data_IF_931243854975
#
_entry.id   IF_931243854975
#
_cell.length_a   1.000
_cell.length_b   1.000
_cell.length_c   1.000
_cell.angle_alpha   90.00
_cell.angle_beta   90.00
_cell.angle_gamma   90.00
#
_symmetry.space_group_name_H-M   'P 1'
#
loop_
_entity.id
_entity.type
_entity.pdbx_description
1 polymer ?
#
# COMPACT_ATOMS: atom_id res chain seq x y z
N UNK A 1 16.90 24.67 18.56
CA UNK A 1 16.26 24.37 18.86
C UNK A 1 15.19 24.02 17.79
N UNK A 2 15.44 23.26 16.89
CA UNK A 2 15.16 23.60 15.50
C UNK A 2 13.42 23.01 15.40
N UNK A 3 12.78 23.71 14.84
CA UNK A 3 11.27 23.26 15.06
C UNK A 3 11.20 22.75 13.38
N UNK A 4 11.02 21.44 12.76
CA UNK A 4 10.90 21.31 11.95
C UNK A 4 9.42 21.03 11.79
N UNK A 5 8.59 22.34 10.90
CA UNK A 5 7.23 22.11 10.66
C UNK A 5 7.20 21.82 9.23
N UNK A 6 6.27 20.54 8.68
CA UNK A 6 6.22 20.30 7.87
C UNK A 6 4.84 20.22 7.07
N UNK A 7 4.19 20.97 6.30
CA UNK A 7 2.99 20.78 5.97
C UNK A 7 2.23 20.13 4.79
N UNK A 8 1.68 19.81 4.67
CA UNK A 8 1.62 18.21 3.08
C UNK A 8 0.00 18.25 3.11
N UNK A 9 -0.36 18.62 1.71
CA UNK A 9 -1.82 17.83 1.34
C UNK A 9 -1.41 16.26 0.98
N UNK A 10 -2.42 15.00 1.62
CA UNK A 10 -2.46 13.90 1.07
C UNK A 10 -4.15 13.90 0.67
N UNK A 11 -4.34 13.41 -1.01
CA UNK A 11 -5.70 12.98 -1.53
C UNK A 11 -5.79 11.79 -1.86
N UNK A 12 -7.02 11.35 -1.18
CA UNK A 12 -6.66 9.96 -2.44
C UNK A 12 -8.42 9.59 -2.74
N UNK A 13 -7.91 8.73 -4.21
CA UNK A 13 -9.35 8.46 -4.61
C UNK A 13 -9.59 6.84 -4.77
N UNK A 14 -10.68 6.41 -4.17
CA UNK A 14 -10.62 5.03 -4.11
C UNK A 14 -11.92 4.76 -4.98
N UNK A 15 -11.89 3.68 -5.68
CA UNK A 15 -13.05 2.94 -6.59
C UNK A 15 -12.47 1.22 -6.51
N UNK A 16 -13.79 0.52 -5.93
CA UNK A 16 -13.63 -0.59 -6.09
C UNK A 16 -15.26 -1.65 -6.87
N UNK A 17 -15.40 -2.94 -6.98
CA UNK A 17 -16.74 -3.30 -7.44
C UNK A 17 -16.55 -4.92 -6.85
N UNK A 18 -17.49 -5.19 -6.27
CA UNK A 18 -17.63 -6.56 -5.39
C UNK A 18 -18.38 -6.99 -6.63
N UNK A 19 -17.45 -7.77 -7.02
CA UNK A 19 -17.80 -9.52 -8.17
C UNK A 19 -18.61 -10.42 -7.27
N UNK A 20 -19.52 -10.74 -7.61
CA UNK A 20 -20.36 -12.08 -6.72
C UNK A 20 -20.54 -13.58 -8.38
N UNK A 21 -19.19 -14.20 -8.61
CA UNK A 21 -19.47 -15.65 -9.78
C UNK A 21 -20.45 -16.47 -9.20
N UNK A 22 -21.22 -16.43 -8.08
CA UNK A 22 -21.58 -17.55 -7.41
C UNK A 22 -20.79 -18.58 -6.82
N UNK A 23 -21.66 -19.70 -6.08
CA UNK A 23 -20.97 -20.56 -5.29
C UNK A 23 -19.99 -20.05 -3.72
N UNK A 24 -20.66 -18.82 -3.63
CA UNK A 24 -20.15 -18.07 -2.08
C UNK A 24 -18.73 -17.53 -2.63
N UNK A 25 -17.95 -17.35 -3.52
CA UNK A 25 -17.08 -16.62 -4.06
C UNK A 25 -17.32 -15.20 -3.91
N UNK A 26 -16.56 -14.13 -3.32
CA UNK A 26 -16.35 -12.59 -3.54
C UNK A 26 -15.39 -12.17 -4.23
N UNK A 27 -15.21 -11.29 -5.12
CA UNK A 27 -14.33 -11.01 -6.08
C UNK A 27 -14.29 -8.94 -6.08
N UNK A 28 -13.79 -8.84 -5.16
CA UNK A 28 -13.49 -7.24 -5.21
C UNK A 28 -12.27 -6.60 -5.68
N UNK A 29 -12.18 -6.23 -6.82
CA UNK A 29 -10.98 -5.66 -7.91
C UNK A 29 -11.06 -4.67 -6.98
N UNK A 30 -10.00 -3.41 -6.57
CA UNK A 30 -10.20 -2.31 -5.77
C UNK A 30 -8.72 -1.28 -6.74
N UNK A 31 -8.95 -0.31 -6.67
CA UNK A 31 -7.90 0.87 -7.29
C UNK A 31 -8.28 1.99 -6.58
N UNK A 32 -6.86 2.17 -5.92
CA UNK A 32 -6.80 3.76 -5.26
C UNK A 32 -5.59 4.52 -6.04
N UNK A 33 -5.88 6.10 -5.91
CA UNK A 33 -5.15 6.75 -6.26
C UNK A 33 -4.56 7.65 -5.26
N UNK A 34 -3.23 7.85 -4.57
CA UNK A 34 -3.16 8.52 -3.48
C UNK A 34 -2.24 10.10 -4.57
N UNK A 35 -2.88 11.16 -4.21
CA UNK A 35 -2.18 12.39 -4.50
C UNK A 35 -1.80 12.50 -3.25
N UNK A 36 -0.07 12.96 -2.84
CA UNK A 36 0.54 13.40 -2.45
C UNK A 36 1.34 14.78 -2.81
N UNK A 37 1.08 16.05 -2.10
CA UNK A 37 1.94 16.90 -2.25
C UNK A 37 2.11 17.91 -1.28
N UNK A 38 3.47 17.45 -0.90
CA UNK A 38 4.20 17.98 0.48
C UNK A 38 5.50 18.80 -0.33
N UNK A 39 5.33 19.95 0.05
CA UNK A 39 5.85 20.89 -0.08
C UNK A 39 6.95 21.16 1.52
N UNK A 40 7.85 20.95 1.05
CA UNK A 40 9.02 21.24 1.77
C UNK A 40 9.36 22.98 1.88
N UNK A 41 9.30 23.59 2.72
CA UNK A 41 10.10 24.75 2.67
C UNK A 41 11.99 24.91 2.86
N UNK A 42 12.14 25.47 1.25
CA UNK A 42 13.82 25.55 0.83
C UNK A 42 14.19 25.88 2.50
N UNK A 43 15.51 25.09 2.91
CA UNK A 43 16.59 25.01 3.86
C UNK A 43 17.96 25.21 2.87
N UNK A 44 18.09 26.32 3.14
CA UNK A 44 19.32 27.14 3.00
C UNK A 44 20.74 26.32 3.60
N UNK A 45 20.94 24.94 3.61
CA UNK A 45 21.48 24.25 4.57
C UNK A 45 23.41 25.44 4.19
N UNK A 46 23.80 25.74 5.31
CA UNK A 46 25.03 26.63 5.60
C UNK A 46 26.03 26.35 4.88
N UNK A 47 26.23 25.35 3.63
CA UNK A 47 27.40 25.33 3.16
C UNK A 47 26.87 25.13 1.79
N UNK A 48 27.09 26.27 0.61
CA UNK A 48 26.47 26.55 -0.55
C UNK A 48 26.26 25.41 -1.99
N UNK A 49 26.01 24.40 -1.36
CA UNK A 49 24.94 23.13 -2.07
C UNK A 49 23.47 23.42 -2.23
N UNK A 50 23.10 23.96 -3.12
CA UNK A 50 21.86 24.48 -3.65
C UNK A 50 21.15 22.77 -3.80
N UNK A 51 20.68 22.50 -2.99
CA UNK A 51 19.93 21.16 -3.40
C UNK A 51 18.77 21.48 -3.93
N UNK A 52 18.05 21.98 -4.62
CA UNK A 52 16.86 22.12 -5.33
C UNK A 52 16.26 20.23 -5.27
N UNK A 53 15.82 20.27 -4.50
CA UNK A 53 15.02 18.92 -4.64
C UNK A 53 13.57 19.49 -4.62
N UNK A 54 13.15 19.33 -6.08
CA UNK A 54 11.98 19.56 -7.18
C UNK A 54 11.00 18.74 -6.35
N UNK A 55 10.65 18.61 -5.41
CA UNK A 55 9.33 17.94 -4.41
C UNK A 55 8.43 17.69 -5.60
N UNK A 56 8.42 17.17 -6.91
CA UNK A 56 7.40 16.64 -7.56
C UNK A 56 6.32 16.04 -7.13
N UNK A 57 5.01 16.84 -7.18
CA UNK A 57 3.65 16.29 -6.76
C UNK A 57 4.01 14.74 -6.70
N UNK A 58 3.44 13.75 -5.95
CA UNK A 58 3.75 12.25 -5.75
C UNK A 58 2.21 11.59 -5.90
N UNK A 59 2.65 11.16 -6.97
CA UNK A 59 1.16 10.00 -7.19
C UNK A 59 1.18 8.54 -7.34
N UNK A 60 0.84 7.94 -6.25
CA UNK A 60 0.54 6.81 -5.41
C UNK A 60 -0.20 6.13 -6.32
N UNK A 61 0.04 4.97 -7.40
CA UNK A 61 -1.73 4.22 -7.61
C UNK A 61 -1.54 2.82 -7.15
N UNK A 62 -2.15 2.38 -6.37
CA UNK A 62 -2.22 1.21 -5.78
C UNK A 62 -3.83 0.30 -6.62
N UNK A 63 -3.59 -0.91 -7.18
CA UNK A 63 -3.98 -1.94 -7.25
C UNK A 63 -4.61 -2.99 -6.41
N UNK A 64 -5.70 -3.40 -5.74
CA UNK A 64 -5.83 -4.08 -5.00
C UNK A 64 -6.88 -5.60 -5.56
N UNK A 65 -6.75 -6.52 -5.10
CA UNK A 65 -8.06 -7.47 -5.48
C UNK A 65 -8.28 -8.24 -4.07
N UNK A 66 -9.42 -8.21 -3.82
CA UNK A 66 -10.11 -8.76 -2.44
C UNK A 66 -10.20 -9.89 -2.96
N UNK A 67 -10.68 -11.46 -2.70
CA UNK A 67 -11.18 -12.33 -2.22
C UNK A 67 -11.35 -13.18 -1.38
N UNK A 68 -12.61 -13.60 -1.36
CA UNK A 68 -13.30 -13.82 -0.41
C UNK A 68 -14.31 -15.74 -0.87
N UNK A 69 -13.63 -16.78 -0.21
CA UNK A 69 -14.35 -17.70 -0.14
C UNK A 69 -15.41 -18.55 0.99
N UNK A 70 -16.66 -18.70 1.21
CA UNK A 70 -17.25 -19.03 2.18
C UNK A 70 -17.74 -20.63 2.23
N UNK A 71 -16.73 -21.10 2.88
CA UNK A 71 -16.89 -22.44 3.60
C UNK A 71 -18.31 -22.72 4.04
N UNK A 72 -18.89 -23.89 3.90
CA UNK A 72 -19.63 -24.73 4.89
C UNK A 72 -19.65 -24.90 6.21
N UNK A 73 -17.79 -24.76 6.24
CA UNK A 73 -16.98 -25.42 7.51
C UNK A 73 -17.16 -24.10 8.62
N UNK A 74 -17.93 -22.96 8.33
CA UNK A 74 -17.99 -21.48 8.95
C UNK A 74 -16.97 -21.04 9.15
N UNK A 75 -15.61 -21.15 7.87
CA UNK A 75 -14.55 -20.59 7.95
C UNK A 75 -14.86 -19.78 6.83
N UNK A 76 -13.78 -18.78 6.18
CA UNK A 76 -14.10 -17.80 5.37
C UNK A 76 -12.67 -17.28 5.29
N UNK A 77 -11.71 -18.21 3.79
CA UNK A 77 -10.60 -17.60 3.22
C UNK A 77 -10.50 -16.59 2.88
N UNK A 78 -9.68 -15.50 3.27
CA UNK A 78 -9.37 -14.20 2.56
C UNK A 78 -8.00 -14.09 1.71
N UNK A 79 -8.12 -13.76 0.41
CA UNK A 79 -6.58 -13.73 -0.15
C UNK A 79 -6.86 -12.24 -0.34
N UNK A 80 -6.40 -11.78 -0.49
CA UNK A 80 -5.60 -9.85 -0.49
C UNK A 80 -4.11 -9.24 -1.75
N UNK A 81 -4.62 -9.32 -2.48
CA UNK A 81 -3.50 -9.19 -3.85
C UNK A 81 -3.59 -7.43 -3.79
N UNK A 82 -2.34 -7.05 -3.36
CA UNK A 82 -2.24 -5.41 -3.74
C UNK A 82 -0.58 -4.96 -4.06
N UNK A 83 -0.84 -4.51 -5.50
CA UNK A 83 0.32 -3.75 -6.61
C UNK A 83 0.22 -2.47 -6.11
N UNK A 84 1.09 -2.02 -5.69
CA UNK A 84 1.40 -0.28 -5.37
C UNK A 84 2.71 0.08 -6.72
N UNK A 85 2.24 0.76 -7.90
CA UNK A 85 3.19 1.69 -8.61
C UNK A 85 3.25 2.93 -8.11
N UNK A 86 4.18 3.49 -8.22
CA UNK A 86 5.11 5.02 -8.23
C UNK A 86 5.69 5.03 -9.43
N UNK A 87 4.72 6.26 -10.10
CA UNK A 87 5.18 6.77 -11.22
C UNK A 87 6.40 7.54 -11.10
N UNK A 88 7.17 8.09 -10.08
CA UNK A 88 7.88 9.02 -9.75
C UNK A 88 9.30 8.48 -9.40
N UNK A 89 10.11 7.97 -10.70
CA UNK A 89 11.49 7.52 -10.65
C UNK A 89 11.62 9.35 -10.60
N UNK A 90 12.54 9.16 -9.75
CA UNK A 90 13.58 10.74 -9.25
C UNK A 90 14.32 10.41 -10.06
N UNK A 91 14.27 11.26 -11.27
CA UNK A 91 14.66 11.56 -12.26
C UNK A 91 16.13 12.67 -11.89
N UNK A 92 17.19 12.07 -11.40
CA UNK A 92 18.44 12.88 -10.73
C UNK A 92 18.91 13.32 -12.47
N UNK A 93 18.77 14.06 -12.95
CA UNK A 93 19.84 14.10 -13.86
C UNK A 93 20.84 15.11 -13.48
N UNK A 94 22.06 14.12 -13.30
CA UNK A 94 24.05 14.76 -13.03
C UNK A 94 24.91 13.71 -14.21
N UNK A 95 24.95 14.83 -15.10
CA UNK A 95 25.86 14.74 -15.67
C UNK A 95 26.06 13.68 -16.69
N UNK A 96 25.60 13.10 -17.39
CA UNK A 96 25.56 12.11 -19.02
C UNK A 96 25.95 10.83 -18.46
N UNK A 97 25.30 10.16 -16.87
CA UNK A 97 25.14 9.01 -16.76
C UNK A 97 23.45 8.41 -16.23
N UNK A 98 22.90 7.96 -17.00
CA UNK A 98 21.47 7.45 -16.86
C UNK A 98 21.84 6.50 -15.54
N UNK A 99 21.84 7.19 -14.16
CA UNK A 99 21.24 5.96 -13.52
C UNK A 99 19.91 6.53 -13.28
N UNK A 100 19.28 5.11 -14.18
CA UNK A 100 18.01 4.70 -13.81
C UNK A 100 17.33 4.32 -11.86
N UNK A 101 17.31 4.66 -10.94
CA UNK A 101 16.90 3.87 -9.98
C UNK A 101 15.33 3.42 -10.58
N UNK A 102 15.66 2.54 -11.13
CA UNK A 102 14.57 1.85 -11.31
C UNK A 102 14.04 0.83 -10.32
N UNK A 103 14.38 0.82 -8.85
CA UNK A 103 14.44 0.19 -7.74
C UNK A 103 13.03 0.72 -6.86
N UNK A 104 12.21 1.99 -7.11
CA UNK A 104 11.64 1.96 -6.31
C UNK A 104 10.09 1.90 -7.40
N UNK A 105 9.77 1.15 -8.57
CA UNK A 105 8.89 1.69 -9.66
C UNK A 105 7.88 0.67 -9.05
N UNK A 106 7.90 -0.67 -8.39
CA UNK A 106 6.79 -1.88 -8.34
C UNK A 106 6.92 -2.32 -6.71
N UNK A 107 5.60 -2.36 -6.18
CA UNK A 107 6.10 -3.09 -4.58
C UNK A 107 4.61 -4.12 -4.67
N UNK A 108 4.86 -5.41 -4.41
CA UNK A 108 4.12 -6.33 -4.71
C UNK A 108 4.04 -6.67 -3.05
N UNK A 109 2.25 -6.85 -2.66
CA UNK A 109 1.90 -7.40 -1.28
C UNK A 109 1.06 -8.43 -1.54
N UNK A 110 0.71 -9.70 -1.15
CA UNK A 110 0.65 -10.84 -1.15
C UNK A 110 -0.24 -10.97 0.37
N UNK A 111 -1.76 -10.77 0.79
CA UNK A 111 -1.85 -11.23 2.55
C UNK A 111 -3.07 -12.56 2.08
N UNK A 112 -2.63 -13.20 2.89
CA UNK A 112 -3.60 -14.72 2.93
C UNK A 112 -4.30 -14.73 4.16
N UNK A 113 -5.41 -14.82 4.07
CA UNK A 113 -6.19 -15.03 5.82
C UNK A 113 -7.52 -15.99 5.71
N UNK A 114 -7.74 -16.02 6.51
CA UNK A 114 -8.68 -16.78 7.26
C UNK A 114 -9.40 -16.30 8.57
N UNK A 115 -10.71 -16.42 8.39
CA UNK A 115 -11.80 -16.10 9.36
C UNK A 115 -12.45 -17.15 9.73
N UNK A 116 -12.43 -17.46 11.11
CA UNK A 116 -13.01 -18.17 12.04
C UNK A 116 -14.21 -17.64 12.63
N UNK A 117 -15.70 -17.98 12.66
CA UNK A 117 -16.50 -17.25 13.93
C UNK A 117 -16.81 -18.25 14.76
N UNK A 118 -16.15 -17.86 16.29
CA UNK A 118 -15.95 -18.87 17.03
C UNK A 118 -17.50 -19.21 17.95
N UNK A 119 -18.13 -17.93 17.82
CA UNK A 119 -19.38 -17.63 18.40
C UNK A 119 -20.25 -16.58 17.63
N UNK A 120 -21.83 -16.44 17.63
CA UNK A 120 -22.15 -15.59 17.23
C UNK A 120 -21.80 -13.93 17.09
N UNK A 121 -21.14 -13.80 18.28
CA UNK A 121 -20.59 -12.92 19.04
C UNK A 121 -19.37 -12.42 18.98
N UNK A 122 -18.48 -13.55 18.40
CA UNK A 122 -16.85 -13.73 18.45
C UNK A 122 -16.08 -14.17 17.03
N UNK A 123 -15.83 -13.17 16.43
CA UNK A 123 -15.20 -13.76 14.89
C UNK A 123 -13.53 -13.45 15.33
N UNK A 124 -13.04 -14.72 15.09
CA UNK A 124 -11.00 -14.59 15.20
C UNK A 124 -10.55 -14.31 13.29
N UNK A 125 -9.96 -13.78 13.74
CA UNK A 125 -9.32 -13.57 11.95
C UNK A 125 -7.58 -13.96 11.89
N UNK A 126 -6.98 -14.74 11.27
CA UNK A 126 -5.74 -14.83 11.17
C UNK A 126 -5.13 -14.72 9.73
N UNK A 127 -3.81 -13.24 9.84
CA UNK A 127 -3.70 -13.36 7.79
C UNK A 127 -2.18 -13.14 7.79
N UNK A 128 -1.42 -13.57 6.96
CA UNK A 128 -0.46 -13.20 6.43
C UNK A 128 0.02 -12.40 5.67
N UNK A 129 0.72 -11.40 5.60
CA UNK A 129 1.18 -10.79 4.56
C UNK A 129 2.30 -10.42 4.21
N UNK A 130 2.38 -10.84 3.02
CA UNK A 130 4.06 -11.44 2.42
C UNK A 130 4.45 -9.83 1.44
N UNK A 131 5.13 -9.06 1.40
CA UNK A 131 5.61 -8.04 0.55
C UNK A 131 6.76 -8.30 0.09
N UNK A 132 6.91 -8.26 -1.24
CA UNK A 132 7.93 -7.88 -1.93
C UNK A 132 8.71 -6.60 -2.71
N UNK A 133 9.21 -5.97 -2.44
CA UNK A 133 9.62 -4.91 -3.43
C UNK A 133 11.13 -5.59 -4.56
N UNK A 134 11.64 -4.20 -5.28
CA UNK A 134 12.65 -4.55 -6.01
C UNK A 134 14.06 -4.67 -5.36
N UNK A 135 14.57 -4.38 -4.81
CA UNK A 135 15.84 -3.94 -3.72
C UNK A 135 16.05 -5.34 -2.85
N UNK A 136 15.39 -6.72 -3.43
CA UNK A 136 15.21 -7.56 -2.39
C UNK A 136 14.59 -7.38 -0.93
N UNK A 137 13.69 -6.77 -0.70
CA UNK A 137 13.37 -6.13 0.45
C UNK A 137 11.95 -7.26 0.16
N UNK A 138 12.14 -8.11 1.70
CA UNK A 138 10.90 -8.82 1.84
C UNK A 138 10.38 -8.48 3.16
N UNK A 139 9.21 -8.10 3.35
CA UNK A 139 8.85 -8.23 4.96
C UNK A 139 7.65 -9.60 4.84
N UNK A 140 7.35 -10.07 6.02
CA UNK A 140 6.45 -11.17 6.02
C UNK A 140 5.59 -10.49 7.35
N UNK A 141 4.70 -9.86 7.65
CA UNK A 141 3.59 -10.31 8.80
C UNK A 141 2.75 -10.85 8.83
N UNK A 142 2.35 -11.15 10.35
CA UNK A 142 1.45 -12.02 10.76
C UNK A 142 0.52 -10.62 11.35
N UNK A 143 -0.64 -11.27 11.05
CA UNK A 143 -1.60 -10.81 11.83
C UNK A 143 -2.91 -11.54 12.23
N UNK A 144 -3.16 -11.29 13.76
CA UNK A 144 -4.23 -11.57 14.38
C UNK A 144 -5.08 -10.96 15.01
N UNK A 145 -6.62 -10.78 14.37
CA UNK A 145 -7.53 -10.09 15.09
C UNK A 145 -9.07 -10.86 15.47
N UNK A 146 -9.56 -10.12 16.96
CA UNK A 146 -10.11 -10.69 17.09
C UNK A 146 -11.39 -9.18 17.42
N UNK A 147 -12.71 -9.92 16.43
CA UNK A 147 -14.31 -9.07 17.01
C UNK A 147 -14.71 -9.36 17.70
N UNK A 148 -15.25 -8.94 18.63
CA UNK A 148 -16.33 -9.14 19.18
C UNK A 148 -18.07 -8.00 19.20
N UNK A 149 -19.07 -8.69 19.07
CA UNK A 149 -19.74 -8.00 18.77
C UNK A 149 -21.03 -8.16 19.90
N UNK A 150 -21.48 -6.68 20.21
CA UNK A 150 -21.95 -6.83 21.48
C UNK A 150 -23.71 -6.60 21.16
#
# INVERSE_FOLDING_TARGET
>A
MDRYHSSGIIASLEAGYQWLPGRGVVIEPQAQVIYQDVQQDDFTAANHARVSQSQGDDIQTRLGLHSEWRTAVGVTPTLDLNYYHDPHATEIEEDGSTISDDAVKRRGEIKVGVTGNISQRVSLRGSVAWQKGSDDFAQTAGFLSMTVKW
#
